data_IF_204116160537
#
_entry.id   IF_204116160537
#
_cell.length_a   1.000
_cell.length_b   1.000
_cell.length_c   1.000
_cell.angle_alpha   90.00
_cell.angle_beta   90.00
_cell.angle_gamma   90.00
#
_symmetry.space_group_name_H-M   'P 1'
#
loop_
_entity.id
_entity.type
_entity.pdbx_description
1 polymer ?
#
# COMPACT_ATOMS: atom_id res chain seq x y z
N UNK A 1 -3.41 11.03 -23.54
CA UNK A 1 -1.96 10.66 -22.52
C UNK A 1 -1.33 10.16 -23.35
N UNK A 2 0.38 10.52 -23.43
CA UNK A 2 1.35 10.05 -23.99
C UNK A 2 1.73 8.86 -23.79
N UNK A 3 2.32 7.84 -24.41
CA UNK A 3 2.77 6.57 -23.85
C UNK A 3 3.79 6.84 -22.62
N UNK A 4 4.87 8.17 -22.77
CA UNK A 4 5.58 8.67 -21.63
C UNK A 4 4.73 8.80 -20.23
N UNK A 5 3.53 9.44 -20.45
CA UNK A 5 3.32 9.83 -19.16
C UNK A 5 2.56 8.63 -18.36
N UNK A 6 2.44 7.26 -19.10
CA UNK A 6 1.73 5.86 -18.82
C UNK A 6 2.77 5.61 -17.78
N UNK A 7 4.05 5.83 -18.66
CA UNK A 7 5.05 5.30 -17.89
C UNK A 7 5.71 5.96 -16.65
N UNK A 8 5.68 6.62 -17.04
CA UNK A 8 6.14 7.63 -15.25
C UNK A 8 4.76 7.37 -14.12
N UNK A 9 3.73 7.36 -14.64
CA UNK A 9 2.84 6.83 -13.68
C UNK A 9 2.73 5.95 -13.40
N UNK A 10 3.13 4.62 -13.62
CA UNK A 10 3.10 3.10 -13.44
C UNK A 10 4.37 3.00 -12.81
N UNK A 11 5.64 4.13 -13.23
CA UNK A 11 6.94 3.91 -12.16
C UNK A 11 6.28 4.60 -10.61
N UNK A 12 5.43 5.65 -10.66
CA UNK A 12 5.24 6.27 -9.66
C UNK A 12 4.25 5.33 -8.79
N UNK A 13 3.59 4.92 -9.24
CA UNK A 13 2.50 3.57 -8.99
C UNK A 13 3.31 2.73 -8.18
N UNK A 14 4.36 2.08 -8.49
CA UNK A 14 5.16 1.28 -8.42
C UNK A 14 6.24 1.64 -6.86
N UNK A 15 6.46 2.75 -7.03
CA UNK A 15 7.49 3.43 -6.13
C UNK A 15 6.60 2.92 -4.61
N UNK A 16 5.60 4.01 -4.91
CA UNK A 16 4.56 3.89 -3.92
C UNK A 16 3.91 2.91 -3.29
N UNK A 17 4.30 1.34 -3.80
CA UNK A 17 3.53 0.08 -3.61
C UNK A 17 4.87 -0.40 -2.85
N UNK A 18 6.41 0.30 -3.17
CA UNK A 18 7.08 -0.55 -2.47
C UNK A 18 7.16 0.16 -1.09
N UNK A 19 7.09 1.03 -0.92
CA UNK A 19 7.23 2.51 0.11
C UNK A 19 6.03 1.65 1.29
N UNK A 20 5.05 1.50 1.08
CA UNK A 20 3.78 1.16 1.69
C UNK A 20 4.05 -0.37 2.05
N UNK A 21 4.77 -1.17 1.24
CA UNK A 21 4.94 -2.64 1.80
C UNK A 21 6.55 -2.41 2.52
N UNK A 22 7.25 -1.78 2.64
CA UNK A 22 8.64 -1.79 3.35
C UNK A 22 7.57 -0.88 4.80
N UNK A 23 6.96 -0.37 4.98
CA UNK A 23 6.12 -0.15 6.08
C UNK A 23 5.54 -0.99 7.12
N UNK A 24 4.89 -1.83 6.22
CA UNK A 24 3.77 -2.69 6.69
C UNK A 24 4.89 -3.92 7.19
N UNK A 25 6.06 -4.24 6.30
CA UNK A 25 7.24 -5.42 6.61
C UNK A 25 7.69 -4.78 8.12
N UNK A 26 8.08 -3.28 8.12
CA UNK A 26 8.79 -2.89 9.38
C UNK A 26 7.60 -3.04 10.78
N UNK A 27 6.29 -2.58 10.63
CA UNK A 27 5.43 -2.74 11.81
C UNK A 27 4.90 -3.87 12.26
N UNK A 28 4.92 -5.13 10.85
CA UNK A 28 5.07 -6.63 11.22
C UNK A 28 6.23 -6.96 12.44
N UNK A 29 7.38 -6.23 11.60
CA UNK A 29 8.45 -7.07 12.75
C UNK A 29 8.43 -6.67 14.09
N UNK A 30 7.99 -5.04 14.08
CA UNK A 30 7.29 -4.85 15.46
C UNK A 30 6.40 -5.17 16.11
N UNK A 31 5.84 -5.41 15.77
CA UNK A 31 4.50 -6.28 16.44
C UNK A 31 4.41 -6.94 17.81
N UNK A 32 4.04 -5.77 18.59
CA UNK A 32 4.26 -6.60 20.17
C UNK A 32 5.54 -6.84 20.75
N UNK A 33 6.74 -5.79 20.18
CA UNK A 33 7.94 -5.59 20.83
C UNK A 33 7.76 -4.06 21.40
N UNK A 34 7.05 -3.04 21.03
CA UNK A 34 7.62 -1.46 21.38
C UNK A 34 5.80 -1.17 22.31
N UNK A 35 5.07 -2.11 23.11
CA UNK A 35 3.93 -2.03 24.11
C UNK A 35 2.69 -0.55 22.58
N UNK A 36 3.14 -1.01 21.66
CA UNK A 36 2.14 0.15 20.33
C UNK A 36 1.41 -1.02 19.80
N UNK A 37 1.32 -1.94 19.93
CA UNK A 37 0.39 -3.14 19.16
C UNK A 37 -0.59 -2.67 17.99
N UNK A 38 -1.61 -2.36 18.69
CA UNK A 38 -2.31 -1.77 18.39
C UNK A 38 -2.25 -0.45 17.17
N UNK A 39 -1.11 0.38 17.52
CA UNK A 39 -0.96 1.72 16.22
C UNK A 39 -0.19 1.09 15.25
N UNK A 40 0.85 0.10 15.55
CA UNK A 40 0.99 -0.70 14.37
C UNK A 40 -0.05 -1.45 13.31
N UNK A 41 -0.92 -2.29 14.25
CA UNK A 41 -1.80 -2.75 13.21
C UNK A 41 -2.78 -1.63 12.72
N UNK A 42 -2.99 -0.80 13.23
CA UNK A 42 -3.56 0.40 12.26
C UNK A 42 -2.69 0.94 11.31
N UNK A 43 -1.25 0.70 11.51
CA UNK A 43 -1.07 1.20 9.99
C UNK A 43 -0.53 0.19 8.87
N UNK A 44 -0.15 -1.04 9.81
CA UNK A 44 -0.09 -2.13 8.71
C UNK A 44 -1.49 -2.52 7.85
N UNK A 45 -2.47 -1.67 8.32
CA UNK A 45 -3.89 -1.92 8.10
C UNK A 45 -3.94 -0.57 7.17
N UNK A 46 -3.74 0.22 7.22
CA UNK A 46 -3.68 1.25 6.20
C UNK A 46 -2.86 1.07 5.06
N UNK A 47 -1.78 0.76 5.34
CA UNK A 47 -0.49 0.17 4.04
C UNK A 47 -1.34 -0.34 3.44
N UNK A 48 -1.77 -1.23 4.00
CA UNK A 48 -1.98 -2.64 2.75
C UNK A 48 -3.40 -2.26 2.29
N UNK A 49 -4.12 -1.16 2.80
CA UNK A 49 -5.67 -1.12 2.19
C UNK A 49 -4.58 -0.02 0.87
N UNK A 50 -4.09 1.14 1.07
CA UNK A 50 -3.38 1.54 -0.14
C UNK A 50 -2.60 0.70 -1.37
N UNK A 51 -1.84 -0.09 -0.70
CA UNK A 51 -1.37 -1.12 -1.26
C UNK A 51 -2.43 -1.85 -2.15
N UNK A 52 -3.51 -2.50 -2.09
CA UNK A 52 -4.72 -2.98 -2.75
C UNK A 52 -5.56 -2.05 -3.33
N UNK A 53 -5.21 -1.36 -2.84
CA UNK A 53 -6.17 -0.27 -3.87
C UNK A 53 -5.78 0.21 -5.03
N UNK A 54 -4.03 0.56 -4.88
CA UNK A 54 -3.30 1.09 -6.52
C UNK A 54 -3.39 -0.55 -6.84
N UNK A 55 -2.64 -1.60 -6.54
CA UNK A 55 -2.90 -3.03 -7.15
C UNK A 55 -4.47 -2.95 -7.85
N UNK A 56 -5.40 -2.68 -7.58
CA UNK A 56 -6.92 -2.27 -8.11
C UNK A 56 -7.04 -1.07 -9.56
N UNK A 57 -6.23 -0.74 -8.98
CA UNK A 57 -6.07 0.79 -10.33
C UNK A 57 -5.27 0.36 -11.44
N UNK A 58 -4.18 -0.59 -11.29
CA UNK A 58 -3.69 -0.87 -12.14
C UNK A 58 -4.24 -1.81 -12.76
N UNK A 59 -4.82 -2.82 -12.75
CA UNK A 59 -5.00 -3.64 -12.56
C UNK A 59 -6.93 -3.78 -13.25
N UNK A 60 -7.49 -2.36 -13.00
CA UNK A 60 -9.19 -1.82 -13.23
C UNK A 60 -10.03 -3.14 -12.85
N UNK A 61 -9.72 -3.19 -11.23
CA UNK A 61 -10.51 -4.19 -10.42
C UNK A 61 -11.15 -3.73 -10.07
N UNK A 62 -12.67 -4.27 -9.30
CA UNK A 62 -13.86 -3.00 -8.75
C UNK A 62 -13.26 -2.86 -7.64
N UNK A 63 -13.58 -1.67 -6.86
CA UNK A 63 -13.13 -1.71 -5.32
C UNK A 63 -13.35 -2.09 -4.67
N UNK A 64 -12.79 -1.96 -3.38
CA UNK A 64 -12.90 -3.17 -2.28
C UNK A 64 -14.37 -3.36 -1.95
N UNK A 65 -15.35 -4.66 -1.58
CA UNK A 65 -16.20 -5.28 -0.69
C UNK A 65 -16.90 -3.93 0.16
N UNK A 66 -17.65 -3.37 0.50
CA UNK A 66 -18.08 -3.14 2.04
C UNK A 66 -17.25 -1.17 2.50
N UNK A 67 -17.03 -0.67 1.55
CA UNK A 67 -16.87 0.83 1.39
C UNK A 67 -17.43 1.58 0.97
#
# INVERSE_FOLDING_TARGET
>A
MTDNETIKQLRKDVEDIAESMTKVATNVALLGIDDNADEQMRIITEENNKVLDRIRKLYNLPPAPGR
#
